data_IF_023805592978
#
_entry.id   IF_023805592978
#
_cell.length_a   1.000
_cell.length_b   1.000
_cell.length_c   1.000
_cell.angle_alpha   90.00
_cell.angle_beta   90.00
_cell.angle_gamma   90.00
#
_symmetry.space_group_name_H-M   'P 1'
#
loop_
_entity.id
_entity.type
_entity.pdbx_description
1 polymer ?
#
# COMPACT_ATOMS: atom_id res chain seq x y z
N UNK A 1 4.25 -11.66 0.27
CA UNK A 1 4.56 -10.67 -0.54
C UNK A 1 4.96 -9.17 0.17
N UNK A 2 5.42 -8.17 -0.67
CA UNK A 2 5.93 -6.62 0.31
C UNK A 2 4.55 -5.43 -0.44
N UNK A 3 4.31 -4.66 -0.20
CA UNK A 3 3.74 -3.75 -0.74
C UNK A 3 4.32 -2.65 -0.67
N UNK A 4 4.97 -1.53 -1.59
CA UNK A 4 5.84 -1.15 -1.45
C UNK A 4 5.57 0.47 -1.99
N UNK A 5 5.11 1.62 -1.33
CA UNK A 5 4.56 2.96 -2.15
C UNK A 5 5.74 3.77 -2.24
N UNK A 6 5.69 3.81 -3.48
CA UNK A 6 6.82 5.33 -3.86
C UNK A 6 6.51 6.13 -4.63
N UNK A 7 6.43 7.83 -4.53
CA UNK A 7 5.90 8.68 -5.20
C UNK A 7 7.42 8.72 -6.51
N UNK A 8 6.97 8.95 -7.57
CA UNK A 8 8.14 10.18 -8.80
C UNK A 8 8.69 11.46 -7.98
N UNK A 9 10.02 11.48 -8.33
CA UNK A 9 10.57 12.89 -7.79
C UNK A 9 10.70 14.14 -8.93
N UNK A 10 10.75 14.90 -8.59
CA UNK A 10 11.22 15.97 -9.35
C UNK A 10 12.62 16.66 -9.85
N UNK A 11 13.63 15.75 -8.41
CA UNK A 11 15.22 16.00 -8.35
C UNK A 11 15.45 14.89 -8.95
N UNK A 12 14.77 13.56 -8.81
CA UNK A 12 15.46 12.18 -8.98
C UNK A 12 14.45 11.44 -9.77
N UNK A 13 14.18 11.79 -10.92
CA UNK A 13 12.89 11.46 -11.83
C UNK A 13 13.14 9.99 -12.34
N UNK A 14 14.11 9.22 -12.10
CA UNK A 14 14.68 7.76 -12.66
C UNK A 14 14.53 7.52 -11.36
N UNK A 15 14.65 7.56 -10.20
CA UNK A 15 14.88 7.03 -8.72
C UNK A 15 13.80 6.28 -8.65
N UNK A 16 12.50 6.21 -8.88
CA UNK A 16 11.47 4.77 -8.84
C UNK A 16 11.98 3.96 -9.59
N UNK A 17 12.33 3.91 -10.93
CA UNK A 17 12.79 2.83 -12.08
C UNK A 17 13.82 2.31 -11.35
N UNK A 18 15.29 2.98 -10.46
CA UNK A 18 15.83 2.38 -10.59
C UNK A 18 15.73 1.64 -9.25
N UNK A 19 15.02 1.74 -7.95
CA UNK A 19 14.54 1.16 -7.07
C UNK A 19 14.52 -0.32 -7.55
N UNK A 20 12.98 -0.08 -8.37
CA UNK A 20 12.46 -1.32 -9.06
C UNK A 20 13.37 -2.21 -9.35
N UNK A 21 14.15 -1.91 -10.27
CA UNK A 21 15.31 -2.69 -11.55
C UNK A 21 15.96 -3.46 -9.83
N UNK A 22 16.83 -2.22 -9.14
CA UNK A 22 17.60 -2.73 -8.23
C UNK A 22 17.23 -3.63 -7.43
N UNK A 23 15.89 -3.44 -6.87
CA UNK A 23 15.16 -5.02 -5.98
C UNK A 23 15.12 -5.89 -7.15
N UNK A 24 14.94 -5.99 -8.07
CA UNK A 24 14.60 -7.48 -9.05
C UNK A 24 15.80 -7.79 -9.30
N UNK A 25 16.96 -6.85 -9.76
CA UNK A 25 18.12 -7.67 -9.90
C UNK A 25 19.33 -8.31 -9.08
N UNK A 26 19.36 -7.85 -7.71
CA UNK A 26 20.08 -7.80 -6.63
C UNK A 26 19.57 -8.60 -5.73
N UNK A 27 18.32 -9.31 -5.70
CA UNK A 27 17.36 -9.56 -4.95
C UNK A 27 16.68 -10.94 -5.25
N UNK A 28 16.23 -11.71 -4.22
CA UNK A 28 15.40 -12.62 -4.85
C UNK A 28 13.57 -11.93 -4.68
N UNK A 29 13.57 -10.92 -4.93
CA UNK A 29 12.14 -10.31 -4.99
C UNK A 29 11.78 -10.21 -6.46
N UNK A 30 10.58 -9.70 -7.01
CA UNK A 30 10.09 -9.33 -7.90
C UNK A 30 8.97 -8.77 -7.94
N UNK A 31 8.76 -7.98 -8.85
CA UNK A 31 7.54 -7.21 -9.24
C UNK A 31 6.63 -8.12 -9.64
N UNK A 32 5.37 -8.55 -9.46
CA UNK A 32 3.80 -9.11 -9.70
C UNK A 32 3.22 -8.55 -9.62
N UNK A 33 2.99 -7.32 -9.56
CA UNK A 33 1.71 -6.00 -9.76
C UNK A 33 2.24 -4.72 -9.61
N UNK A 34 2.03 -3.38 -10.16
CA UNK A 34 2.02 -2.04 -9.97
C UNK A 34 1.08 -1.34 -10.19
N UNK A 35 0.89 -1.04 -8.54
CA UNK A 35 -0.68 -0.47 -8.13
C UNK A 35 -0.46 1.20 -8.21
N UNK A 36 -1.92 1.28 -9.25
CA UNK A 36 -1.67 3.40 -9.30
C UNK A 36 -2.49 3.78 -8.59
N UNK A 37 -1.83 3.91 -7.11
CA UNK A 37 -2.67 5.27 -6.27
C UNK A 37 -2.76 6.34 -6.92
N UNK A 38 -4.39 6.77 -7.33
CA UNK A 38 -4.76 7.88 -7.27
C UNK A 38 -5.31 8.55 -6.25
N UNK A 39 -4.36 9.89 -5.61
CA UNK A 39 -5.03 10.89 -4.63
C UNK A 39 -6.66 11.31 -4.87
N UNK A 40 -6.86 11.69 -4.03
CA UNK A 40 -8.38 12.16 -4.07
C UNK A 40 -8.22 13.44 -4.17
N UNK A 41 -7.03 14.14 -3.88
CA UNK A 41 -6.47 15.96 -4.31
C UNK A 41 -5.19 15.76 -4.40
N UNK A 42 -4.43 17.06 -4.93
CA UNK A 42 -3.23 17.08 -5.06
C UNK A 42 -2.86 18.92 -4.95
N UNK A 43 -1.90 19.31 -4.45
CA UNK A 43 -1.57 20.19 -4.14
C UNK A 43 -1.17 20.82 -5.87
N UNK A 44 -1.94 21.94 -6.48
CA UNK A 44 -2.03 22.29 -7.65
C UNK A 44 -0.25 22.43 -8.11
N UNK A 45 0.01 22.15 -9.51
CA UNK A 45 1.54 22.66 -9.69
C UNK A 45 0.94 23.77 -10.95
N UNK A 46 0.74 24.95 -10.45
CA UNK A 46 0.65 26.22 -11.26
C UNK A 46 1.49 27.16 -11.71
N UNK A 47 2.68 26.94 -10.97
CA UNK A 47 3.37 27.73 -10.95
C UNK A 47 4.89 27.05 -12.05
N UNK A 48 4.59 26.23 -12.70
CA UNK A 48 5.80 25.66 -13.99
C UNK A 48 4.77 25.56 -15.07
N UNK A 49 4.97 25.99 -15.96
CA UNK A 49 4.52 25.70 -17.74
C UNK A 49 4.54 24.43 -17.85
N UNK A 50 5.65 23.64 -17.53
CA UNK A 50 6.33 22.47 -18.01
C UNK A 50 5.91 21.03 -17.48
N UNK A 51 5.23 21.62 -16.07
CA UNK A 51 5.19 20.06 -15.10
C UNK A 51 3.30 20.05 -14.76
N UNK A 52 2.91 18.84 -15.11
CA UNK A 52 1.73 18.80 -14.35
C UNK A 52 1.44 18.62 -13.14
N UNK A 53 0.41 18.51 -12.47
CA UNK A 53 -0.28 18.62 -10.93
C UNK A 53 -0.04 16.93 -10.89
N UNK A 54 0.47 16.15 -9.79
CA UNK A 54 1.14 15.27 -9.73
C UNK A 54 -0.04 14.35 -8.54
N UNK A 55 -1.03 13.31 -9.00
CA UNK A 55 -2.07 13.08 -8.33
C UNK A 55 -1.63 11.63 -8.25
N UNK A 56 -0.99 11.12 -8.82
CA UNK A 56 -0.98 9.64 -8.47
C UNK A 56 0.55 8.96 -7.78
N UNK A 57 0.64 8.33 -7.26
CA UNK A 57 2.09 7.68 -6.45
C UNK A 57 1.63 5.69 -7.37
N UNK A 58 2.91 5.08 -7.08
CA UNK A 58 3.09 3.65 -7.33
C UNK A 58 3.13 2.93 -5.72
N UNK A 59 2.47 1.80 -6.42
CA UNK A 59 2.81 0.69 -4.81
C UNK A 59 2.75 -0.38 -5.26
N UNK A 60 4.11 -0.85 -5.93
CA UNK A 60 4.46 -2.00 -6.09
C UNK A 60 4.62 -3.31 -5.44
N UNK A 61 3.87 -4.20 -5.79
CA UNK A 61 3.96 -5.73 -5.31
C UNK A 61 4.84 -6.56 -5.25
N UNK A 62 6.27 -7.30 -4.13
CA UNK A 62 6.69 -8.02 -4.29
C UNK A 62 6.17 -9.38 -4.31
N UNK A 63 6.43 -10.30 -4.71
CA UNK A 63 6.80 -11.45 -4.14
C UNK A 63 8.38 -11.93 -4.62
N UNK A 64 8.54 -13.08 -3.82
CA UNK A 64 9.92 -13.66 -3.82
C UNK A 64 9.80 -14.51 -5.18
N UNK A 65 10.83 -14.57 -5.96
CA UNK A 65 10.98 -15.67 -7.56
C UNK A 65 10.09 -16.82 -7.56
N UNK A 66 10.86 -17.64 -6.30
CA UNK A 66 10.51 -19.02 -6.01
C UNK A 66 9.18 -19.00 -5.71
N UNK A 67 8.20 -17.83 -5.20
CA UNK A 67 7.00 -18.49 -5.10
C UNK A 67 6.00 -17.53 -5.90
N UNK A 68 6.58 -17.38 -6.94
CA UNK A 68 5.63 -16.53 -8.13
C UNK A 68 4.42 -17.66 -8.29
N UNK A 69 4.23 -18.60 -8.64
CA UNK A 69 2.84 -19.99 -8.75
C UNK A 69 2.03 -19.77 -7.79
N UNK A 70 2.72 -19.06 -6.59
CA UNK A 70 1.96 -19.64 -5.38
C UNK A 70 1.42 -18.17 -5.20
N UNK A 71 1.98 -17.28 -5.53
CA UNK A 71 1.30 -15.87 -5.26
C UNK A 71 -0.25 -15.56 -5.36
N UNK A 72 -0.96 -15.06 -4.23
CA UNK A 72 -2.17 -14.84 -4.17
C UNK A 72 -2.70 -13.27 -3.76
N UNK A 73 -4.17 -13.37 -4.59
CA UNK A 73 -4.81 -12.29 -4.29
C UNK A 73 -6.55 -12.58 -3.89
N UNK A 74 -6.74 -11.75 -2.71
CA UNK A 74 -8.41 -12.20 -2.39
C UNK A 74 -9.48 -12.09 -3.52
N UNK A 75 -9.11 -11.92 -4.83
CA UNK A 75 -9.98 -12.03 -6.23
C UNK A 75 -11.09 -13.73 -6.10
N UNK A 76 -12.55 -13.05 -5.44
CA UNK A 76 -13.20 -14.05 -5.52
C UNK A 76 -13.51 -14.64 -6.97
N UNK A 77 -13.42 -16.40 -7.05
CA UNK A 77 -14.13 -16.97 -8.09
C UNK A 77 -15.72 -16.64 -8.73
N UNK A 78 -15.82 -16.18 -9.18
CA UNK A 78 -17.26 -15.76 -10.29
C UNK A 78 -18.46 -16.65 -11.04
N UNK A 79 -18.00 -17.59 -11.26
CA UNK A 79 -18.51 -18.96 -11.94
C UNK A 79 -18.41 -20.48 -10.75
N UNK A 80 -19.67 -20.83 -10.88
CA UNK A 80 -19.95 -21.96 -10.05
C UNK A 80 -19.21 -23.54 -10.17
N UNK A 81 -17.93 -23.17 -11.67
CA UNK A 81 -17.24 -24.76 -11.63
C UNK A 81 -18.80 -25.35 -12.92
N UNK A 82 -18.93 -24.95 -13.46
CA UNK A 82 -19.93 -25.16 -14.51
C UNK A 82 -19.02 -25.16 -16.03
N UNK A 83 -18.00 -24.57 -16.06
CA UNK A 83 -17.10 -23.97 -17.01
C UNK A 83 -16.04 -24.74 -16.30
N UNK A 84 -14.97 -25.25 -17.41
CA UNK A 84 -13.61 -25.73 -17.46
C UNK A 84 -12.82 -24.62 -16.74
N UNK A 85 -12.95 -23.10 -16.92
CA UNK A 85 -12.18 -22.89 -16.42
C UNK A 85 -12.93 -21.64 -15.78
N UNK A 86 -12.22 -21.94 -14.53
CA UNK A 86 -12.12 -20.39 -13.47
C UNK A 86 -12.35 -19.05 -13.78
N UNK A 87 -13.33 -18.88 -13.59
CA UNK A 87 -13.43 -16.72 -14.05
C UNK A 87 -13.69 -16.14 -12.67
N UNK A 88 -12.39 -14.98 -12.37
CA UNK A 88 -12.53 -14.44 -11.09
C UNK A 88 -12.82 -13.24 -11.44
N UNK A 89 -13.56 -12.07 -10.41
CA UNK A 89 -14.06 -10.88 -10.17
C UNK A 89 -12.51 -9.66 -10.70
N UNK A 90 -12.90 -8.80 -11.58
CA UNK A 90 -12.37 -7.73 -12.00
C UNK A 90 -11.92 -6.68 -10.94
N UNK A 91 -10.28 -7.20 -10.74
CA UNK A 91 -10.08 -5.79 -9.55
C UNK A 91 -8.82 -5.38 -10.45
N UNK A 92 -9.04 -4.42 -10.69
CA UNK A 92 -7.79 -3.24 -11.06
C UNK A 92 -6.85 -2.79 -10.52
N UNK A 93 -5.70 -2.59 -11.23
CA UNK A 93 -4.17 -2.41 -10.55
C UNK A 93 -4.54 -0.52 -10.80
N UNK A 94 -5.80 -0.23 -9.95
CA UNK A 94 -5.71 1.88 -10.22
C UNK A 94 -6.81 1.32 -8.55
N UNK A 95 -6.04 2.51 -7.75
CA UNK A 95 -7.27 2.77 -6.65
C UNK A 95 -7.18 4.27 -6.37
N UNK A 96 -8.43 4.63 -6.27
CA UNK A 96 -8.85 5.97 -5.78
C UNK A 96 -8.69 5.61 -4.14
N UNK A 97 -7.96 6.66 -3.69
CA UNK A 97 -8.08 7.09 -1.96
C UNK A 97 -7.54 8.09 -1.22
N UNK A 98 -8.03 8.46 -0.65
CA UNK A 98 -8.11 9.71 0.55
C UNK A 98 -6.06 10.00 0.70
N UNK A 99 -5.61 10.80 0.55
CA UNK A 99 -4.13 11.30 0.94
C UNK A 99 -3.57 10.48 1.76
N UNK A 100 -4.23 10.90 3.13
CA UNK A 100 -4.22 10.74 4.67
C UNK A 100 -5.56 10.61 5.15
N UNK A 101 -5.60 10.39 6.52
CA UNK A 101 -6.74 10.34 7.48
C UNK A 101 -7.02 11.56 8.20
N UNK A 102 -6.48 13.27 7.51
CA UNK A 102 -6.98 14.18 7.96
C UNK A 102 -5.34 15.04 8.51
N UNK A 103 -5.09 15.74 9.44
CA UNK A 103 -4.31 16.39 10.43
C UNK A 103 -3.28 15.88 11.17
N UNK A 104 -2.11 14.72 10.84
CA UNK A 104 -1.51 14.46 12.14
C UNK A 104 -0.17 15.43 12.44
N UNK A 105 -0.07 15.57 13.50
CA UNK A 105 0.57 16.61 14.48
C UNK A 105 2.23 16.19 14.28
N UNK A 106 2.02 14.67 14.17
CA UNK A 106 3.14 14.02 14.40
C UNK A 106 4.27 13.72 13.29
N UNK A 107 3.45 13.57 11.88
CA UNK A 107 4.03 12.82 10.40
C UNK A 107 2.67 13.61 9.29
N UNK A 108 3.21 14.51 8.59
CA UNK A 108 2.73 15.03 7.64
C UNK A 108 2.69 14.09 6.16
N UNK A 109 3.65 13.43 6.28
CA UNK A 109 3.89 12.13 4.80
C UNK A 109 2.91 10.63 5.40
N UNK A 110 1.74 10.78 6.06
CA UNK A 110 1.15 9.78 6.20
C UNK A 110 0.27 9.47 4.98
N UNK A 111 -0.28 8.34 4.49
CA UNK A 111 -1.03 7.10 4.06
C UNK A 111 -2.32 7.48 4.18
N UNK A 112 -3.54 7.26 4.20
CA UNK A 112 -4.61 6.81 4.55
C UNK A 112 -4.89 5.50 4.60
N UNK A 113 -5.69 5.68 5.87
CA UNK A 113 -6.43 3.88 6.51
C UNK A 113 -7.05 3.48 5.68
N UNK A 114 -7.67 4.18 4.07
CA UNK A 114 -8.78 3.91 3.20
C UNK A 114 -8.06 3.20 2.46
N UNK A 115 -6.62 4.03 1.93
CA UNK A 115 -5.91 3.25 0.70
C UNK A 115 -4.93 1.66 1.48
N UNK A 116 -5.10 1.52 2.75
CA UNK A 116 -4.09 0.62 3.50
C UNK A 116 -5.17 -0.86 3.47
N UNK A 117 -6.71 -0.16 3.81
CA UNK A 117 -7.62 -1.20 3.72
C UNK A 117 -7.91 -1.99 2.67
N UNK A 118 -8.12 -1.10 1.47
CA UNK A 118 -8.24 -1.83 -0.16
C UNK A 118 -7.05 -2.43 -0.92
N UNK A 119 -5.59 -2.44 0.28
CA UNK A 119 -4.42 -2.93 -0.08
C UNK A 119 -4.44 -4.33 0.56
N UNK A 120 -4.67 -4.45 1.81
CA UNK A 120 -4.99 -5.10 2.48
C UNK A 120 -5.90 -6.46 1.80
N UNK A 121 -6.85 -5.73 1.40
CA UNK A 121 -8.52 -6.93 0.78
C UNK A 121 -8.08 -7.82 0.06
N UNK A 122 -7.05 -6.81 -0.74
CA UNK A 122 -6.97 -7.54 -2.12
C UNK A 122 -5.73 -8.56 -2.04
N UNK A 123 -4.28 -8.45 -1.00
CA UNK A 123 -3.22 -8.89 -0.96
C UNK A 123 -2.83 -9.82 0.46
N UNK A 124 -3.79 -9.32 1.55
CA UNK A 124 -3.88 -10.41 2.76
C UNK A 124 -4.58 -11.36 2.84
N UNK A 125 -4.51 -12.47 3.08
CA UNK A 125 -5.11 -13.30 3.65
C UNK A 125 -5.97 -13.11 4.72
N UNK A 126 -7.08 -13.57 4.86
CA UNK A 126 -7.87 -13.04 6.24
C UNK A 126 -6.39 -13.71 7.71
N UNK A 127 -6.80 -13.25 8.55
CA UNK A 127 -5.88 -13.53 9.96
C UNK A 127 -4.28 -13.44 9.79
N UNK A 128 -4.24 -12.78 8.70
CA UNK A 128 -2.63 -12.36 8.57
C UNK A 128 -2.10 -11.65 9.41
N UNK A 129 -0.48 -11.96 9.27
CA UNK A 129 0.46 -11.24 10.53
C UNK A 129 1.16 -10.14 9.41
N UNK A 130 0.38 -8.89 9.77
CA UNK A 130 1.22 -7.84 9.08
C UNK A 130 2.33 -7.25 9.61
N UNK A 131 3.80 -7.08 8.59
CA UNK A 131 4.78 -6.54 9.23
C UNK A 131 4.78 -4.74 8.80
N UNK A 132 4.77 -3.89 8.87
CA UNK A 132 5.39 -2.76 8.92
C UNK A 132 6.65 -2.27 10.03
N UNK A 133 7.32 -2.45 8.94
CA UNK A 133 8.93 -1.85 9.58
C UNK A 133 9.22 0.20 9.86
N UNK A 134 7.98 0.80 9.28
CA UNK A 134 8.15 2.29 9.45
C UNK A 134 6.78 3.05 9.73
N UNK A 135 6.41 1.82 11.01
CA UNK A 135 4.91 2.45 11.31
C UNK A 135 4.26 3.54 11.48
N UNK A 136 5.36 4.87 11.36
CA UNK A 136 5.07 5.89 11.72
C UNK A 136 4.07 6.10 12.72
N UNK A 137 2.57 6.85 12.43
CA UNK A 137 1.36 6.90 13.41
C UNK A 137 0.74 5.97 13.32
N UNK A 138 0.95 5.11 12.74
CA UNK A 138 0.15 3.47 12.95
C UNK A 138 -1.19 3.38 11.89
N UNK A 139 -1.48 4.06 10.47
CA UNK A 139 -2.13 3.90 9.64
C UNK A 139 -2.11 2.25 9.54
N UNK A 140 -1.49 1.51 8.60
CA UNK A 140 -0.97 -0.10 8.91
C UNK A 140 -2.08 -0.81 9.98
N UNK A 141 -1.10 -0.25 11.03
CA UNK A 141 -2.13 -1.02 12.41
C UNK A 141 -3.70 -0.66 12.52
N UNK A 142 -3.78 0.64 12.32
CA UNK A 142 -5.52 0.58 12.50
C UNK A 142 -5.95 -0.45 11.32
N UNK A 143 -5.63 0.12 10.38
CA UNK A 143 -6.23 -0.70 9.27
C UNK A 143 -6.37 -2.44 9.65
N UNK A 144 -5.49 -2.74 9.84
CA UNK A 144 -5.24 -4.56 10.61
C UNK A 144 -6.24 -4.94 11.54
N UNK A 145 -6.42 -4.15 12.54
CA UNK A 145 -7.25 -3.75 13.61
C UNK A 145 -8.78 -4.00 13.00
N UNK A 146 -9.48 -3.13 12.06
CA UNK A 146 -10.47 -2.82 11.42
C UNK A 146 -10.85 -4.18 10.40
N UNK A 147 -9.47 -5.15 9.80
CA UNK A 147 -9.73 -6.12 8.77
C UNK A 147 -9.65 -7.36 10.08
N UNK A 148 -9.67 -7.38 11.32
CA UNK A 148 -8.55 -8.58 11.96
C UNK A 148 -7.66 -9.32 11.86
N UNK A 149 -6.86 -8.42 11.30
CA UNK A 149 -4.92 -8.91 10.95
C UNK A 149 -4.67 -8.99 12.35
N UNK A 150 -3.20 -9.69 12.40
CA UNK A 150 -2.43 -8.99 13.25
C UNK A 150 -1.24 -8.67 12.81
N UNK A 151 -0.92 -7.46 13.57
CA UNK A 151 0.25 -6.71 12.83
C UNK A 151 1.39 -6.78 14.08
N UNK A 152 2.88 -6.46 13.38
CA UNK A 152 4.12 -5.63 13.71
C UNK A 152 3.99 -4.88 13.48
N UNK A 153 4.26 -3.41 14.20
CA UNK A 153 5.32 -2.33 13.91
C UNK A 153 6.09 -1.89 14.28
N UNK A 154 7.18 -1.48 13.50
CA UNK A 154 8.12 -0.24 14.21
C UNK A 154 8.38 1.02 13.56
N UNK A 155 9.06 2.04 15.05
CA UNK A 155 8.88 3.30 15.13
C UNK A 155 10.17 3.36 15.80
N UNK A 156 11.14 4.69 15.55
CA UNK A 156 11.82 5.11 16.25
C UNK A 156 11.11 5.98 17.43
N UNK A 157 10.45 7.01 16.71
CA UNK A 157 10.02 8.00 17.46
C UNK A 157 8.71 7.45 18.47
N UNK A 158 9.15 7.61 19.57
CA UNK A 158 8.38 7.78 20.93
C UNK A 158 6.84 8.26 21.05
N UNK A 159 7.38 9.50 20.20
CA UNK A 159 6.17 10.66 20.36
C UNK A 159 4.69 10.02 18.85
N UNK A 160 5.54 9.56 18.37
CA UNK A 160 4.61 8.61 17.22
C UNK A 160 3.65 6.86 17.43
N UNK A 161 4.64 6.72 18.59
CA UNK A 161 4.24 5.17 19.17
C UNK A 161 3.02 5.67 19.76
N UNK A 162 3.66 6.29 21.07
CA UNK A 162 2.45 6.93 21.74
C UNK A 162 1.33 7.81 20.75
N UNK A 163 1.58 8.42 19.85
CA UNK A 163 -0.13 8.68 19.09
C UNK A 163 -0.83 7.88 18.54
N UNK A 164 0.41 6.48 17.66
CA UNK A 164 -0.65 5.31 17.28
C UNK A 164 -0.92 4.27 18.32
N UNK A 165 -0.76 4.20 19.33
CA UNK A 165 -1.46 3.33 20.54
C UNK A 165 -2.56 4.12 20.82
N UNK A 166 -2.29 5.96 21.65
CA UNK A 166 -3.89 6.20 21.24
C UNK A 166 -5.04 6.03 20.37
N UNK A 167 -4.64 6.21 19.22
CA UNK A 167 -5.33 6.02 18.49
C UNK A 167 -6.31 4.55 18.04
N UNK A 168 -5.34 3.16 17.97
CA UNK A 168 -5.45 1.92 18.41
C UNK A 168 -6.69 1.84 19.36
N UNK A 169 -6.49 2.68 20.68
CA UNK A 169 -7.58 2.07 21.83
C UNK A 169 -8.94 2.65 21.58
N UNK A 170 -8.99 3.95 20.63
CA UNK A 170 -10.38 4.24 20.11
C UNK A 170 -10.58 3.81 18.71
N UNK A 171 -9.78 2.86 17.94
CA UNK A 171 -10.52 1.81 16.74
C UNK A 171 -10.97 0.81 16.97
N UNK A 172 -12.83 0.70 16.63
CA UNK A 172 -13.25 -0.48 16.91
C UNK A 172 -12.68 -1.50 15.79
N UNK A 173 -13.23 -2.45 16.08
CA UNK A 173 -13.43 -3.86 15.12
C UNK A 173 -14.39 -3.65 13.66
#
# INVERSE_FOLDING_TARGET
>A
CILYNMSYSSENPTLLWKTLTTVMDYTEWMTVDDIIWKKKSALPNNVSCNKLTRICEHVFVFCRKHELQSFYTNKKCVNDGQDEQRRYENIFNFIEAANNDGSNPYNKATYSTELCTKLLKIYARPKSLILDPFMGTGTTAIACKKLGHSYIGMELSQQQINYANKLLQHTRK
#
